data_IF_168098672299
#
_entry.id   IF_168098672299
#
_cell.length_a   1.000
_cell.length_b   1.000
_cell.length_c   1.000
_cell.angle_alpha   90.00
_cell.angle_beta   90.00
_cell.angle_gamma   90.00
#
_symmetry.space_group_name_H-M   'P 1'
#
loop_
_entity.id
_entity.type
_entity.pdbx_description
1 polymer ?
#
# COMPACT_ATOMS: atom_id res chain seq x y z
N UNK A 1 -19.64 88.08 134.68
CA UNK A 1 -19.74 88.89 133.44
C UNK A 1 -21.19 87.51 132.88
N UNK A 2 -21.82 87.67 132.21
CA UNK A 2 -22.75 87.03 131.15
C UNK A 2 -22.23 87.02 129.82
N UNK A 3 -21.74 85.67 129.40
CA UNK A 3 -21.44 86.39 128.04
C UNK A 3 -22.97 85.46 127.15
N UNK A 4 -22.85 86.26 126.11
CA UNK A 4 -23.83 85.91 125.26
C UNK A 4 -23.48 85.31 124.17
N UNK A 5 -24.16 84.03 123.94
CA UNK A 5 -23.86 83.14 122.90
C UNK A 5 -24.32 83.61 121.30
N UNK A 6 -23.46 83.87 120.14
CA UNK A 6 -24.29 84.64 118.86
C UNK A 6 -25.00 83.66 118.60
N UNK A 7 -26.29 83.90 118.06
CA UNK A 7 -27.02 83.64 117.07
C UNK A 7 -26.71 82.47 115.72
N UNK A 8 -26.83 80.90 116.16
CA UNK A 8 -26.68 80.00 115.16
C UNK A 8 -27.24 79.99 113.95
N UNK A 9 -26.79 80.52 112.66
CA UNK A 9 -27.41 80.13 111.45
C UNK A 9 -26.71 78.97 110.67
N UNK A 10 -26.31 77.85 111.51
CA UNK A 10 -25.59 76.79 111.11
C UNK A 10 -26.11 75.67 110.16
N UNK A 11 -27.80 75.77 110.63
CA UNK A 11 -28.94 75.40 109.94
C UNK A 11 -29.63 76.03 108.46
N UNK A 12 -29.58 77.31 108.19
CA UNK A 12 -29.91 77.94 107.11
C UNK A 12 -28.34 77.73 106.22
N UNK A 13 -27.31 77.57 106.58
CA UNK A 13 -25.90 77.65 106.14
C UNK A 13 -25.79 76.13 105.48
N UNK A 14 -26.48 75.23 106.32
CA UNK A 14 -26.64 73.89 106.00
C UNK A 14 -27.56 73.78 104.66
N UNK A 15 -28.50 74.45 104.33
CA UNK A 15 -29.21 74.17 103.87
C UNK A 15 -28.88 74.64 101.81
N UNK A 16 -28.19 75.61 102.28
CA UNK A 16 -27.82 76.91 101.11
C UNK A 16 -26.59 75.65 101.01
N UNK A 17 -25.76 75.50 101.73
CA UNK A 17 -24.44 73.68 101.53
C UNK A 17 -25.05 72.92 100.41
N UNK A 18 -25.91 72.56 101.26
CA UNK A 18 -27.13 71.22 100.24
C UNK A 18 -27.13 71.36 99.05
N UNK A 19 -28.01 72.95 98.57
CA UNK A 19 -28.45 73.16 97.68
C UNK A 19 -27.14 73.58 96.60
N UNK A 20 -26.04 73.96 97.23
CA UNK A 20 -25.10 73.98 96.12
C UNK A 20 -24.13 72.61 95.68
N UNK A 21 -23.92 71.67 96.50
CA UNK A 21 -23.78 70.45 96.16
C UNK A 21 -24.45 69.96 95.22
N UNK A 22 -25.72 69.97 95.62
CA UNK A 22 -27.17 69.52 94.67
C UNK A 22 -26.38 69.63 93.32
N UNK A 23 -26.42 71.13 93.18
CA UNK A 23 -26.27 72.10 91.71
C UNK A 23 -24.76 71.61 91.12
N UNK A 24 -23.66 71.47 92.55
CA UNK A 24 -22.39 71.07 91.86
C UNK A 24 -22.43 69.72 91.30
N UNK A 25 -22.79 68.29 91.64
CA UNK A 25 -23.15 67.10 91.42
C UNK A 25 -24.03 67.28 90.24
N UNK A 26 -24.75 67.89 90.06
CA UNK A 26 -25.82 67.77 88.50
C UNK A 26 -24.45 68.59 87.40
N UNK A 27 -24.19 69.99 87.74
CA UNK A 27 -23.02 70.49 87.36
C UNK A 27 -21.73 68.94 86.71
N UNK A 28 -20.95 68.41 87.28
CA UNK A 28 -20.04 67.75 87.19
C UNK A 28 -20.92 66.29 86.10
N UNK A 29 -22.20 65.90 86.73
CA UNK A 29 -22.74 64.83 85.75
C UNK A 29 -22.97 65.16 84.73
N UNK A 30 -23.11 66.43 84.28
CA UNK A 30 -23.41 66.89 83.20
C UNK A 30 -22.13 67.50 82.26
N UNK A 31 -21.29 67.67 83.01
CA UNK A 31 -19.71 68.04 82.10
C UNK A 31 -19.22 66.26 81.63
N UNK A 32 -19.44 65.62 82.64
CA UNK A 32 -18.78 63.80 82.54
C UNK A 32 -19.72 63.56 81.24
N UNK A 33 -20.77 63.80 81.10
CA UNK A 33 -21.65 62.89 79.84
C UNK A 33 -21.64 64.23 79.07
N UNK A 34 -21.30 65.26 78.24
CA UNK A 34 -21.60 66.16 77.64
C UNK A 34 -20.04 65.86 76.85
N UNK A 35 -19.14 65.07 76.45
CA UNK A 35 -18.46 64.36 76.29
C UNK A 35 -18.49 63.37 75.14
N UNK A 36 -19.42 62.37 75.57
CA UNK A 36 -19.96 61.63 75.18
C UNK A 36 -21.46 61.93 74.47
N UNK A 37 -21.92 62.78 74.63
CA UNK A 37 -23.40 63.51 73.90
C UNK A 37 -22.49 63.64 72.65
N UNK A 38 -21.81 65.03 72.71
CA UNK A 38 -21.28 65.90 72.03
C UNK A 38 -20.35 64.21 70.49
N UNK A 39 -20.16 63.36 71.38
CA UNK A 39 -19.16 62.39 70.34
C UNK A 39 -20.28 61.48 69.40
N UNK A 40 -21.48 61.44 70.43
CA UNK A 40 -22.57 60.60 69.75
C UNK A 40 -23.29 61.36 68.74
N UNK A 41 -23.72 62.90 68.59
CA UNK A 41 -23.90 63.64 67.98
C UNK A 41 -22.99 64.01 66.50
N UNK A 42 -22.00 64.21 66.88
CA UNK A 42 -20.97 64.02 66.06
C UNK A 42 -21.22 62.68 64.80
N UNK A 43 -21.14 61.70 65.33
CA UNK A 43 -21.23 60.34 64.65
C UNK A 43 -22.65 60.61 63.91
N UNK A 44 -23.77 60.85 64.66
CA UNK A 44 -25.11 61.39 63.69
C UNK A 44 -24.99 61.83 62.86
N UNK A 45 -24.47 63.14 62.53
CA UNK A 45 -24.21 64.48 61.74
C UNK A 45 -23.16 63.19 60.63
N UNK A 46 -22.15 63.36 61.23
CA UNK A 46 -21.20 62.39 60.17
C UNK A 46 -22.00 61.19 58.93
N UNK A 47 -22.76 60.62 59.91
CA UNK A 47 -24.18 58.99 59.21
C UNK A 47 -25.10 60.05 57.91
N UNK A 48 -25.27 61.19 58.64
CA UNK A 48 -26.33 61.98 57.69
C UNK A 48 -25.31 62.67 56.45
N UNK A 49 -24.22 63.21 56.50
CA UNK A 49 -23.63 63.57 55.69
C UNK A 49 -22.95 62.73 54.63
N UNK A 50 -22.74 61.22 54.88
CA UNK A 50 -22.02 60.13 54.47
C UNK A 50 -23.72 59.69 53.48
N UNK A 51 -24.92 59.46 54.24
CA UNK A 51 -26.23 59.10 53.59
C UNK A 51 -26.26 59.59 52.16
N UNK A 52 -26.37 61.76 52.50
CA UNK A 52 -26.77 62.68 51.89
C UNK A 52 -25.85 62.94 50.80
N UNK A 53 -24.71 62.52 51.08
CA UNK A 53 -23.72 62.30 49.75
C UNK A 53 -24.31 61.16 49.08
N UNK A 54 -23.79 59.52 49.49
CA UNK A 54 -24.14 58.50 48.92
C UNK A 54 -25.40 58.45 47.75
N UNK A 55 -26.65 59.40 48.37
CA UNK A 55 -27.68 59.83 47.74
C UNK A 55 -27.83 60.94 46.24
N UNK A 56 -26.51 61.63 47.12
CA UNK A 56 -26.69 63.07 45.71
C UNK A 56 -25.83 62.16 44.73
N UNK A 57 -25.02 61.51 44.54
CA UNK A 57 -23.96 60.75 43.55
C UNK A 57 -25.01 59.41 43.11
N UNK A 58 -25.86 58.81 44.07
CA UNK A 58 -26.84 57.92 43.29
C UNK A 58 -26.03 56.82 43.41
N UNK A 59 -24.55 56.60 44.38
CA UNK A 59 -24.31 55.58 44.64
C UNK A 59 -24.60 54.06 44.91
N UNK A 60 -25.66 53.70 45.42
CA UNK A 60 -26.49 52.74 44.70
C UNK A 60 -27.03 52.07 43.36
N UNK A 61 -27.58 52.91 42.30
CA UNK A 61 -27.50 53.26 41.76
C UNK A 61 -26.50 52.68 40.60
N UNK A 62 -25.10 52.92 40.70
CA UNK A 62 -24.53 53.26 40.33
C UNK A 62 -23.52 51.78 40.47
N UNK A 63 -23.67 51.18 41.69
CA UNK A 63 -22.96 49.81 42.38
C UNK A 63 -23.76 48.85 41.40
N UNK A 64 -24.78 48.56 41.78
CA UNK A 64 -25.93 48.26 40.88
C UNK A 64 -25.75 48.01 39.53
N UNK A 65 -25.34 49.02 38.19
CA UNK A 65 -24.88 49.47 37.04
C UNK A 65 -23.56 48.10 37.13
N UNK A 66 -22.59 48.73 38.01
CA UNK A 66 -21.44 47.81 37.82
C UNK A 66 -21.20 46.09 38.21
N UNK A 67 -22.68 45.86 38.81
CA UNK A 67 -22.64 44.77 39.19
C UNK A 67 -23.31 44.14 37.51
N UNK A 68 -24.43 44.62 37.10
CA UNK A 68 -25.30 44.57 35.95
C UNK A 68 -23.97 44.54 35.06
N UNK A 69 -22.98 45.27 34.68
CA UNK A 69 -21.94 45.11 33.83
C UNK A 69 -20.94 44.19 33.99
N UNK A 70 -20.83 43.65 34.80
CA UNK A 70 -19.85 42.50 35.66
C UNK A 70 -20.76 41.02 35.01
N UNK A 71 -21.60 40.77 35.32
CA UNK A 71 -22.70 39.77 35.25
C UNK A 71 -22.50 39.65 33.97
N UNK A 72 -22.85 40.55 32.96
CA UNK A 72 -22.97 40.88 31.44
C UNK A 72 -21.79 40.50 30.91
N UNK A 73 -20.50 40.68 31.25
CA UNK A 73 -19.31 40.38 31.03
C UNK A 73 -18.99 38.89 31.03
N UNK A 74 -19.07 38.56 32.59
CA UNK A 74 -19.37 37.01 32.33
C UNK A 74 -19.95 35.68 31.76
N UNK A 75 -20.83 37.01 31.22
CA UNK A 75 -21.80 35.58 30.33
C UNK A 75 -21.40 36.03 28.88
N UNK A 76 -20.56 36.84 28.16
CA UNK A 76 -20.01 36.82 27.32
C UNK A 76 -18.74 36.49 27.00
N UNK A 77 -18.13 36.50 28.44
CA UNK A 77 -16.78 35.63 27.97
C UNK A 77 -17.34 33.57 28.45
N UNK A 78 -18.31 33.61 28.67
CA UNK A 78 -18.28 32.27 28.71
C UNK A 78 -19.11 31.85 27.60
N UNK A 79 -19.50 33.04 26.61
CA UNK A 79 -19.78 32.62 25.17
C UNK A 79 -18.78 32.57 24.62
N UNK A 80 -18.01 33.60 24.42
CA UNK A 80 -16.33 33.13 23.84
C UNK A 80 -15.24 32.03 24.03
N UNK A 81 -15.83 31.51 25.17
CA UNK A 81 -14.92 30.18 25.66
C UNK A 81 -15.65 29.05 24.86
N UNK A 82 -17.06 29.01 24.83
CA UNK A 82 -17.64 27.80 24.52
C UNK A 82 -17.20 27.98 22.86
N UNK A 83 -17.15 29.12 22.33
CA UNK A 83 -17.22 29.44 20.95
C UNK A 83 -16.29 29.11 20.65
N UNK A 84 -14.25 29.46 21.27
CA UNK A 84 -13.27 28.87 20.93
C UNK A 84 -12.91 27.66 21.17
N UNK A 85 -14.00 27.58 22.24
CA UNK A 85 -13.80 25.52 22.25
C UNK A 85 -14.28 24.67 20.77
N UNK A 86 -15.43 25.24 20.57
CA UNK A 86 -16.43 24.61 18.88
C UNK A 86 -15.21 24.96 18.13
N UNK A 87 -14.73 26.27 18.02
CA UNK A 87 -13.49 26.05 16.69
C UNK A 87 -12.65 25.63 16.98
N UNK A 88 -11.86 25.22 18.11
CA UNK A 88 -10.61 24.19 18.10
C UNK A 88 -10.98 22.49 17.96
N UNK A 89 -12.40 22.11 17.71
CA UNK A 89 -13.09 21.04 17.71
C UNK A 89 -13.38 20.78 16.19
N UNK A 90 -13.80 21.90 15.61
CA UNK A 90 -13.57 22.38 14.12
C UNK A 90 -12.45 22.19 13.51
N UNK A 91 -11.15 22.87 14.09
CA UNK A 91 -10.01 22.47 13.26
C UNK A 91 -9.10 21.08 13.89
N UNK A 92 -10.07 20.28 14.85
CA UNK A 92 -9.48 19.58 15.04
C UNK A 92 -9.57 18.49 14.25
N UNK A 93 -11.52 18.29 14.09
CA UNK A 93 -11.90 17.15 12.69
C UNK A 93 -11.17 18.00 11.81
N UNK A 94 -10.97 18.86 11.22
CA UNK A 94 -10.37 19.56 10.05
C UNK A 94 -8.77 18.72 9.89
N UNK A 95 -7.94 18.53 10.64
CA UNK A 95 -6.46 17.97 10.97
C UNK A 95 -7.11 16.09 11.12
N UNK A 96 -8.39 16.21 11.72
CA UNK A 96 -8.44 14.38 11.03
C UNK A 96 -8.67 14.21 9.70
N UNK A 97 -9.66 14.74 9.33
CA UNK A 97 -9.83 14.63 8.19
C UNK A 97 -8.82 14.87 7.09
N UNK A 98 -8.07 16.03 7.25
CA UNK A 98 -6.55 16.05 6.26
C UNK A 98 -5.86 14.76 6.44
N UNK A 99 -5.97 14.23 7.75
CA UNK A 99 -4.96 12.36 8.28
C UNK A 99 -5.84 11.72 7.07
N UNK A 100 -7.05 11.86 6.95
CA UNK A 100 -8.05 10.34 6.16
C UNK A 100 -7.32 10.95 4.83
N UNK A 101 -7.07 12.22 4.13
CA UNK A 101 -6.41 12.16 2.83
C UNK A 101 -4.89 11.83 2.64
N UNK A 102 -4.36 11.43 3.80
CA UNK A 102 -3.13 11.40 3.74
C UNK A 102 -2.05 10.39 3.06
N UNK A 103 -3.34 9.27 2.62
CA UNK A 103 -3.11 7.93 1.95
C UNK A 103 -2.04 7.75 1.16
N UNK A 104 -1.96 9.31 0.53
CA UNK A 104 -0.74 9.33 -0.49
C UNK A 104 0.68 8.92 -0.15
N UNK A 105 0.94 9.52 1.27
CA UNK A 105 2.16 9.57 2.21
C UNK A 105 2.23 7.87 2.19
N UNK A 106 1.15 7.11 2.70
CA UNK A 106 1.34 5.94 2.63
C UNK A 106 1.90 5.13 1.51
N UNK A 107 1.22 5.24 0.73
CA UNK A 107 1.17 5.51 -0.49
C UNK A 107 2.51 5.27 -1.60
N UNK A 108 3.53 6.36 -0.88
CA UNK A 108 4.94 6.70 -1.09
C UNK A 108 5.34 5.71 -0.67
N UNK A 109 5.03 5.86 0.57
CA UNK A 109 6.19 4.79 1.61
C UNK A 109 6.15 3.13 1.31
N UNK A 110 4.99 2.53 0.81
CA UNK A 110 4.96 1.57 0.67
C UNK A 110 5.48 1.42 -0.46
N UNK A 111 5.01 2.00 -2.05
CA UNK A 111 6.55 2.07 -2.97
C UNK A 111 7.98 2.01 -2.65
N UNK A 112 8.50 2.81 -1.82
CA UNK A 112 10.06 2.57 -1.25
C UNK A 112 10.36 1.34 -0.43
N UNK A 113 9.12 0.76 0.09
CA UNK A 113 8.97 -0.55 0.34
C UNK A 113 9.25 -1.59 -0.69
N UNK A 114 8.69 -1.70 -1.44
CA UNK A 114 8.93 -2.65 -3.05
C UNK A 114 10.02 -2.15 -3.31
N UNK A 115 9.87 -0.92 -3.48
CA UNK A 115 11.65 -0.92 -4.59
C UNK A 115 13.11 -0.96 -3.75
N UNK A 116 12.77 -1.24 -2.36
CA UNK A 116 13.92 -1.87 -1.49
C UNK A 116 13.85 -3.30 -0.80
N UNK A 117 12.71 -3.96 -1.39
CA UNK A 117 12.45 -5.07 -0.84
C UNK A 117 12.98 -5.84 -2.24
N UNK A 118 12.52 -5.53 -3.17
CA UNK A 118 12.21 -6.11 -4.18
C UNK A 118 13.32 -6.04 -5.02
N UNK A 119 13.68 -4.56 -5.66
CA UNK A 119 15.02 -4.60 -6.04
C UNK A 119 16.25 -4.24 -5.67
N UNK A 120 16.34 -4.21 -4.56
CA UNK A 120 17.67 -4.40 -4.07
C UNK A 120 18.68 -2.89 -4.00
N UNK A 121 17.83 -1.37 -4.44
CA UNK A 121 18.28 -0.81 -4.81
C UNK A 121 17.86 0.51 -4.36
N UNK A 122 18.46 1.11 -3.14
CA UNK A 122 18.05 2.17 -2.29
C UNK A 122 18.67 3.34 -3.44
N UNK A 123 18.56 3.52 -4.68
CA UNK A 123 18.82 4.17 -5.32
C UNK A 123 17.67 5.01 -5.85
N UNK A 124 16.73 4.47 -5.79
CA UNK A 124 15.40 5.21 -6.09
C UNK A 124 13.92 5.47 -5.08
N UNK A 125 13.52 6.64 -4.41
CA UNK A 125 12.73 6.69 -3.83
C UNK A 125 11.50 7.72 -3.97
N UNK A 126 10.29 7.44 -3.95
CA UNK A 126 9.27 8.18 -4.11
C UNK A 126 9.03 9.15 -3.24
N UNK A 127 9.17 10.75 -3.01
CA UNK A 127 8.79 11.23 -1.94
C UNK A 127 7.35 12.17 -2.09
N UNK A 128 6.47 12.38 -1.29
CA UNK A 128 5.12 13.12 -1.47
C UNK A 128 5.61 14.59 -1.00
N UNK A 129 5.63 15.63 -2.07
CA UNK A 129 5.71 16.79 -1.91
C UNK A 129 4.35 17.33 -1.76
N UNK A 130 4.28 18.18 -1.12
CA UNK A 130 2.89 19.10 -0.79
C UNK A 130 3.17 20.32 -1.92
N UNK A 131 2.19 19.92 -2.47
CA UNK A 131 2.29 21.67 -3.92
C UNK A 131 0.63 22.37 -2.99
N UNK A 132 0.84 23.66 -3.52
CA UNK A 132 -0.07 24.56 -3.45
C UNK A 132 -0.24 24.94 -5.07
N UNK A 133 -1.60 23.67 -5.42
CA UNK A 133 -1.63 24.53 -7.17
C UNK A 133 -3.36 25.10 -6.92
N UNK A 134 -3.78 26.13 -7.45
CA UNK A 134 -4.89 26.95 -7.57
C UNK A 134 -5.64 26.80 -6.18
N UNK A 135 -4.87 27.26 -4.90
CA UNK A 135 -5.39 27.46 -3.45
C UNK A 135 -5.58 26.15 -2.95
N UNK A 136 -5.49 25.20 -3.11
CA UNK A 136 -5.81 23.41 -2.84
C UNK A 136 -4.50 23.18 -2.38
N UNK A 137 -4.33 22.41 -1.89
CA UNK A 137 -2.95 20.93 -0.98
C UNK A 137 -3.03 20.14 -1.89
N UNK A 138 -2.11 20.14 -2.96
CA UNK A 138 -2.15 18.89 -3.43
C UNK A 138 -0.91 17.83 -3.53
N UNK A 139 -0.99 16.76 -3.64
CA UNK A 139 0.15 16.02 -3.16
C UNK A 139 1.25 15.71 -4.52
N UNK A 140 2.46 16.12 -5.05
CA UNK A 140 3.12 15.60 -5.99
C UNK A 140 3.87 14.64 -5.72
N UNK A 141 4.41 13.86 -6.58
CA UNK A 141 5.49 12.91 -6.18
C UNK A 141 6.68 13.37 -7.01
N UNK A 142 7.61 13.34 -5.86
CA UNK A 142 8.97 13.12 -6.51
C UNK A 142 10.01 12.43 -6.58
N UNK A 143 10.21 12.08 -8.11
CA UNK A 143 11.03 10.88 -7.84
C UNK A 143 13.05 11.55 -7.16
N UNK A 144 13.25 10.44 -6.13
CA UNK A 144 14.62 10.81 -5.61
C UNK A 144 15.52 9.43 -5.77
N UNK A 145 17.21 10.52 -6.28
CA UNK A 145 17.72 9.31 -5.96
C UNK A 145 19.32 9.37 -5.81
N UNK A 146 19.49 8.85 -4.92
CA UNK A 146 21.04 9.28 -4.01
C UNK A 146 20.79 11.01 -3.26
N UNK A 147 19.13 10.77 -2.99
CA UNK A 147 18.82 12.09 -1.81
C UNK A 147 18.35 13.10 -3.02
N UNK A 148 19.18 13.40 -4.15
CA UNK A 148 18.76 14.54 -5.28
C UNK A 148 17.32 13.51 -5.88
N UNK A 149 17.21 14.92 -6.62
CA UNK A 149 16.13 15.02 -7.75
C UNK A 149 16.28 13.94 -8.66
N UNK A 150 15.35 12.82 -9.10
CA UNK A 150 16.08 12.04 -10.68
C UNK A 150 15.90 13.00 -11.34
N UNK A 151 16.55 12.82 -12.46
CA UNK A 151 16.24 13.03 -14.09
C UNK A 151 16.80 12.33 -14.66
N UNK A 152 16.18 12.40 -15.88
CA UNK A 152 16.41 11.10 -16.98
C UNK A 152 16.41 9.59 -16.54
N UNK A 153 14.99 9.19 -16.06
CA UNK A 153 15.11 7.92 -15.70
C UNK A 153 14.58 7.14 -16.87
N UNK A 154 15.14 5.74 -16.90
CA UNK A 154 15.06 4.90 -18.39
C UNK A 154 13.57 4.54 -18.28
N UNK A 155 13.17 4.25 -19.31
CA UNK A 155 11.65 3.34 -19.56
C UNK A 155 11.63 2.37 -19.13
N UNK A 156 12.23 1.56 -18.28
CA UNK A 156 12.32 0.28 -17.35
C UNK A 156 11.81 1.21 -15.87
N UNK A 157 12.85 2.01 -15.33
CA UNK A 157 12.29 2.59 -14.12
C UNK A 157 10.82 3.49 -14.44
N UNK A 158 10.64 3.84 -15.32
CA UNK A 158 9.32 4.66 -14.93
C UNK A 158 8.17 3.71 -15.28
N UNK A 159 8.45 2.05 -15.54
CA UNK A 159 7.30 0.88 -15.78
C UNK A 159 7.66 0.48 -14.36
N UNK A 160 8.81 0.23 -14.15
CA UNK A 160 8.66 -0.33 -12.30
C UNK A 160 8.29 0.56 -11.31
N UNK A 161 7.88 1.88 -11.38
CA UNK A 161 7.39 2.51 -10.16
C UNK A 161 6.01 2.53 -10.40
N UNK A 162 5.87 2.78 -11.92
CA UNK A 162 4.13 2.69 -12.16
C UNK A 162 3.55 1.47 -11.83
N UNK A 163 4.39 0.55 -11.75
CA UNK A 163 3.37 -0.82 -11.13
C UNK A 163 3.88 -0.90 -9.77
N UNK A 164 4.57 -0.50 -8.75
CA UNK A 164 4.34 -0.56 -7.62
C UNK A 164 3.88 0.25 -7.18
N UNK A 165 3.70 1.70 -7.99
CA UNK A 165 2.54 2.62 -7.39
C UNK A 165 0.80 1.64 -7.59
N UNK A 166 1.31 1.18 -8.76
CA UNK A 166 -0.13 0.31 -9.17
C UNK A 166 -0.72 -0.53 -7.67
N UNK A 167 0.32 -1.63 -7.54
CA UNK A 167 0.38 -2.85 -6.19
C UNK A 167 0.02 -1.82 -5.01
N UNK A 168 0.23 -0.82 -4.67
CA UNK A 168 0.71 0.35 -3.50
C UNK A 168 -1.14 0.65 -3.50
N UNK A 169 -1.68 0.95 -4.73
CA UNK A 169 -3.28 0.91 -4.88
C UNK A 169 -4.22 -0.12 -4.70
N UNK A 170 -3.39 -0.84 -4.67
CA UNK A 170 -4.58 -2.02 -4.66
C UNK A 170 -4.62 -2.27 -3.10
N UNK A 171 -4.06 -1.75 -2.06
CA UNK A 171 -4.35 -1.72 -0.82
C UNK A 171 -4.69 -0.40 0.04
N UNK A 172 -5.42 0.19 -0.98
CA UNK A 172 -6.42 1.88 -0.73
C UNK A 172 -7.56 1.48 0.22
N UNK A 173 -8.00 2.18 0.79
CA UNK A 173 -9.36 2.38 1.69
C UNK A 173 -10.32 1.67 0.36
N UNK A 174 -10.19 2.13 -0.45
CA UNK A 174 -11.82 1.72 -1.60
C UNK A 174 -11.64 0.39 -1.86
N UNK A 175 -10.31 -0.63 -2.07
CA UNK A 175 -10.08 -2.02 -2.12
C UNK A 175 -10.22 -3.03 -1.08
N UNK A 176 -9.77 -2.25 -0.09
CA UNK A 176 -9.58 -2.88 1.32
C UNK A 176 -10.90 -3.97 1.65
N UNK A 177 -11.80 -3.39 1.53
CA UNK A 177 -13.03 -4.94 1.85
C UNK A 177 -13.97 -5.35 0.52
N UNK A 178 -12.95 -4.83 -0.73
CA UNK A 178 -13.38 -5.80 -1.74
C UNK A 178 -12.65 -6.54 -2.07
N UNK A 179 -12.88 -7.60 -3.34
CA UNK A 179 -11.89 -8.75 -4.15
C UNK A 179 -11.93 -7.63 -5.70
N UNK A 180 -11.47 -7.10 -6.53
CA UNK A 180 -11.09 -6.36 -7.28
C UNK A 180 -11.10 -7.41 -8.43
N UNK A 181 -11.65 -6.81 -9.07
CA UNK A 181 -11.13 -7.68 -10.99
C UNK A 181 -9.87 -6.58 -11.18
N UNK A 182 -8.50 -7.24 -11.62
CA UNK A 182 -7.16 -6.83 -11.59
C UNK A 182 -7.24 -6.98 -12.98
N UNK A 183 -6.51 -6.00 -13.66
CA UNK A 183 -5.97 -6.33 -15.27
C UNK A 183 -4.79 -5.84 -15.54
N UNK A 184 -3.61 -6.77 -15.60
CA UNK A 184 -1.78 -5.77 -15.77
C UNK A 184 -1.63 -6.16 -17.33
N UNK A 185 -1.41 -5.42 -17.93
CA UNK A 185 -0.74 -5.21 -19.31
C UNK A 185 0.35 -4.90 -18.81
N UNK A 186 1.15 -6.14 -19.77
CA UNK A 186 2.47 -6.41 -19.50
C UNK A 186 3.51 -5.59 -18.85
N UNK A 187 3.62 -6.14 -17.47
CA UNK A 187 4.10 -5.23 -16.75
C UNK A 187 5.91 -5.20 -16.94
N UNK A 188 6.26 -5.88 -17.83
CA UNK A 188 7.79 -5.74 -17.85
C UNK A 188 8.46 -5.32 -19.22
N UNK A 189 7.50 -4.45 -19.93
CA UNK A 189 7.92 -3.81 -20.81
C UNK A 189 9.28 -2.97 -21.02
N UNK A 190 10.62 -3.21 -21.63
CA UNK A 190 11.56 -2.66 -21.17
C UNK A 190 12.26 -2.62 -20.26
N UNK A 191 12.21 -4.38 -19.47
CA UNK A 191 12.65 -4.86 -18.57
C UNK A 191 13.79 -6.04 -18.86
N UNK A 192 15.05 -5.60 -17.74
CA UNK A 192 15.97 -6.63 -18.22
C UNK A 192 15.54 -8.13 -17.55
N UNK A 193 16.07 -9.17 -17.43
CA UNK A 193 15.50 -10.87 -17.07
C UNK A 193 15.57 -10.48 -15.27
N UNK A 194 16.84 -9.81 -14.38
CA UNK A 194 16.14 -9.93 -13.09
C UNK A 194 15.04 -9.27 -12.89
N UNK A 195 14.45 -7.70 -13.53
CA UNK A 195 13.19 -7.20 -13.23
C UNK A 195 11.80 -8.61 -13.58
N UNK A 196 12.19 -9.04 -14.26
CA UNK A 196 10.98 -9.96 -14.75
C UNK A 196 10.83 -10.80 -13.29
N UNK A 197 11.96 -11.15 -12.50
CA UNK A 197 11.63 -12.22 -11.47
C UNK A 197 11.12 -11.16 -10.56
N UNK A 198 11.11 -9.89 -10.31
CA UNK A 198 10.85 -8.82 -9.05
C UNK A 198 9.25 -8.92 -9.38
N UNK A 199 8.84 -8.38 -10.54
CA UNK A 199 7.79 -8.40 -11.13
C UNK A 199 6.58 -9.43 -10.54
N UNK A 200 7.69 -10.86 -10.94
CA UNK A 200 6.77 -12.03 -10.60
C UNK A 200 6.27 -12.14 -9.08
N UNK A 201 7.65 -12.10 -8.46
CA UNK A 201 7.84 -12.33 -6.79
C UNK A 201 6.68 -11.19 -6.38
N UNK A 202 6.44 -9.93 -6.84
CA UNK A 202 5.51 -9.06 -5.97
C UNK A 202 3.95 -9.03 -6.69
N UNK A 203 3.61 -9.69 -7.75
CA UNK A 203 2.49 -10.15 -8.06
C UNK A 203 1.88 -11.47 -6.98
N UNK A 204 3.27 -12.67 -6.68
CA UNK A 204 2.70 -13.83 -6.01
C UNK A 204 2.60 -12.86 -4.52
N UNK A 205 3.43 -12.10 -3.87
CA UNK A 205 3.49 -11.72 -2.43
C UNK A 205 2.46 -11.00 -2.45
N UNK A 206 1.96 -9.76 -2.87
CA UNK A 206 1.49 -8.92 -2.84
C UNK A 206 -0.05 -9.11 -3.49
N UNK A 207 -0.55 -10.11 -4.22
CA UNK A 207 -1.83 -10.05 -5.01
C UNK A 207 -2.25 -11.83 -4.41
N UNK A 208 -1.64 -12.98 -4.96
CA UNK A 208 -2.07 -14.19 -4.70
C UNK A 208 -2.01 -14.73 -3.55
N UNK A 209 -1.07 -14.64 -2.50
CA UNK A 209 -0.54 -15.10 -1.43
C UNK A 209 -1.38 -14.41 -0.38
N UNK A 210 -2.03 -13.05 -0.61
CA UNK A 210 -3.01 -12.26 0.01
C UNK A 210 -4.55 -12.33 -0.49
N UNK A 211 -5.10 -13.09 -0.76
CA UNK A 211 -5.90 -12.98 -1.99
C UNK A 211 -7.01 -12.41 -2.28
N UNK A 212 -6.74 -10.90 -2.43
CA UNK A 212 -7.10 -9.56 -2.41
C UNK A 212 -7.77 -9.66 -3.91
N UNK A 213 -8.24 -10.23 -4.88
CA UNK A 213 -8.69 -10.17 -6.08
C UNK A 213 -9.33 -11.48 -6.13
N UNK A 214 -10.58 -10.78 -7.29
CA UNK A 214 -11.55 -12.10 -7.40
C UNK A 214 -10.81 -12.71 -8.43
N UNK A 215 -10.76 -11.71 -9.57
CA UNK A 215 -10.18 -11.92 -11.01
C UNK A 215 -9.08 -11.74 -11.37
N UNK A 216 -8.03 -12.07 -11.97
CA UNK A 216 -6.59 -11.20 -12.55
C UNK A 216 -6.35 -11.66 -13.74
N UNK A 217 -6.52 -10.69 -14.82
CA UNK A 217 -5.97 -10.82 -15.86
C UNK A 217 -4.50 -10.01 -16.21
N UNK A 218 -3.88 -10.83 -16.85
CA UNK A 218 -2.42 -10.59 -17.09
C UNK A 218 -1.95 -10.66 -18.52
N UNK A 219 -1.29 -9.95 -19.45
CA UNK A 219 -1.09 -10.07 -20.83
C UNK A 219 0.42 -9.40 -20.52
N UNK A 220 1.25 -10.39 -21.84
CA UNK A 220 2.39 -10.08 -21.73
C UNK A 220 3.03 -10.67 -23.01
N UNK A 221 3.76 -9.86 -23.62
CA UNK A 221 4.43 -10.56 -24.77
C UNK A 221 5.87 -11.35 -24.78
N UNK A 222 6.01 -11.43 -23.49
CA UNK A 222 7.10 -12.15 -23.06
C UNK A 222 7.09 -13.71 -22.65
N UNK A 223 7.50 -14.29 -23.27
CA UNK A 223 7.38 -15.80 -23.33
C UNK A 223 7.91 -16.49 -22.53
N UNK A 224 9.31 -15.70 -21.53
CA UNK A 224 9.85 -16.30 -20.26
C UNK A 224 9.31 -15.77 -18.89
N UNK A 225 8.43 -14.83 -19.13
CA UNK A 225 7.81 -14.32 -18.07
C UNK A 225 6.35 -15.06 -17.59
N UNK A 226 5.86 -15.25 -19.15
CA UNK A 226 4.46 -16.52 -19.45
C UNK A 226 5.09 -17.33 -18.41
N UNK A 227 6.44 -18.29 -18.67
CA UNK A 227 6.84 -19.41 -17.96
C UNK A 227 6.52 -19.33 -16.49
N UNK A 228 6.96 -18.38 -15.89
CA UNK A 228 6.95 -17.66 -14.48
C UNK A 228 5.50 -17.69 -14.28
N UNK A 229 4.49 -16.99 -14.85
CA UNK A 229 3.09 -16.50 -14.82
C UNK A 229 1.97 -18.09 -14.75
N UNK A 230 3.08 -18.71 -15.66
CA UNK A 230 1.98 -20.72 -15.48
C UNK A 230 2.15 -21.31 -13.95
N UNK A 231 3.28 -20.75 -13.20
CA UNK A 231 3.67 -21.16 -11.84
C UNK A 231 2.69 -20.23 -11.07
N UNK A 232 1.88 -19.39 -11.38
CA UNK A 232 1.47 -18.72 -10.25
C UNK A 232 0.16 -19.52 -9.87
N UNK A 233 0.30 -19.92 -8.84
CA UNK A 233 -1.50 -20.82 -7.99
C UNK A 233 -1.66 -19.59 -7.27
N UNK A 234 -2.81 -19.51 -7.08
CA UNK A 234 -3.63 -18.73 -6.37
C UNK A 234 -4.71 -20.04 -5.83
N UNK A 235 -4.84 -19.98 -4.34
CA UNK A 235 -5.63 -20.85 -3.85
C UNK A 235 -6.70 -20.30 -3.28
N UNK A 236 -8.29 -20.40 -3.75
CA UNK A 236 -9.23 -20.21 -2.69
C UNK A 236 -9.72 -21.36 -1.85
N UNK A 237 -9.86 -20.18 -0.66
CA UNK A 237 -10.34 -20.84 0.53
C UNK A 237 -12.00 -21.50 0.55
N UNK A 238 -11.98 -22.92 0.69
CA UNK A 238 -13.21 -23.44 0.43
C UNK A 238 -13.93 -23.48 1.64
N UNK A 239 -15.29 -23.51 2.05
CA UNK A 239 -16.33 -23.63 3.44
C UNK A 239 -15.85 -24.75 4.31
N UNK A 240 -14.95 -25.78 3.32
CA UNK A 240 -14.45 -26.94 4.93
C UNK A 240 -13.11 -26.75 4.99
N UNK A 241 -12.09 -25.09 4.87
CA UNK A 241 -11.41 -25.58 4.91
C UNK A 241 -9.84 -25.67 4.17
N UNK A 242 -10.61 -26.20 3.25
CA UNK A 242 -9.55 -26.67 1.98
C UNK A 242 -9.30 -25.17 1.19
N UNK A 243 -8.03 -25.52 0.79
CA UNK A 243 -7.65 -24.62 0.00
C UNK A 243 -7.54 -25.58 -1.82
N UNK A 244 -8.40 -25.30 -2.53
CA UNK A 244 -8.63 -25.03 -4.03
C UNK A 244 -7.77 -24.12 -4.86
N UNK A 245 -6.73 -25.03 -5.84
CA UNK A 245 -6.37 -24.15 -7.10
C UNK A 245 -7.48 -23.69 -7.87
N UNK A 246 -7.36 -22.14 -8.29
CA UNK A 246 -8.04 -21.21 -8.47
C UNK A 246 -7.46 -22.00 -10.35
N UNK A 247 -8.86 -21.61 -11.09
CA UNK A 247 -9.21 -22.14 -12.64
C UNK A 247 -7.98 -21.47 -13.15
N UNK A 248 -7.21 -21.68 -14.04
CA UNK A 248 -6.08 -20.94 -15.06
C UNK A 248 -6.54 -20.96 -16.31
N UNK A 249 -6.50 -19.95 -17.29
CA UNK A 249 -7.03 -19.88 -18.50
C UNK A 249 -6.11 -19.30 -19.26
N UNK A 250 -5.36 -19.51 -20.50
CA UNK A 250 -4.81 -18.89 -21.61
C UNK A 250 -5.18 -18.63 -22.69
N UNK A 251 -4.84 -17.46 -23.01
CA UNK A 251 -4.83 -16.71 -24.86
C UNK A 251 -4.14 -16.26 -25.28
N UNK A 252 -4.09 -16.51 -26.51
CA UNK A 252 -3.45 -15.61 -27.38
C UNK A 252 -4.11 -13.85 -28.15
N UNK A 253 -3.64 -13.06 -28.05
CA UNK A 253 -4.28 -11.92 -28.97
C UNK A 253 -3.62 -11.99 -30.13
N UNK A 254 -4.46 -12.23 -31.44
CA UNK A 254 -4.31 -12.29 -33.15
C UNK A 254 -4.57 -11.03 -33.45
N UNK A 255 -3.11 -10.35 -34.12
CA UNK A 255 -3.64 -9.42 -34.68
C UNK A 255 -3.63 -9.25 -36.03
N UNK A 256 -4.67 -9.07 -37.06
CA UNK A 256 -5.02 -9.37 -38.44
C UNK A 256 -5.34 -8.23 -38.86
N UNK A 257 -4.03 -7.02 -39.10
CA UNK A 257 -4.31 -5.82 -39.70
C UNK A 257 -4.87 -4.81 -38.63
N UNK A 258 -6.01 -4.14 -38.95
CA UNK A 258 -6.59 -3.09 -38.29
C UNK A 258 -7.64 -3.98 -36.91
N UNK A 259 -7.90 -5.31 -36.83
CA UNK A 259 -8.42 -6.31 -36.14
C UNK A 259 -7.51 -6.92 -35.47
N UNK A 260 -8.14 -6.82 -33.86
CA UNK A 260 -7.35 -7.85 -33.15
C UNK A 260 -7.86 -8.64 -32.48
N UNK A 261 -8.21 -10.32 -32.51
CA UNK A 261 -8.75 -11.26 -31.99
C UNK A 261 -8.31 -11.97 -30.84
N UNK A 262 -9.26 -12.36 -30.10
CA UNK A 262 -8.75 -13.25 -28.93
C UNK A 262 -9.08 -14.78 -28.94
N UNK A 263 -8.47 -15.63 -28.81
CA UNK A 263 -8.20 -16.84 -29.58
C UNK A 263 -7.23 -17.80 -28.03
N UNK A 264 -7.85 -19.23 -27.93
CA UNK A 264 -7.26 -19.91 -26.80
C UNK A 264 -6.22 -20.21 -27.87
N UNK A 265 -5.23 -20.45 -26.33
CA UNK A 265 -3.76 -20.48 -26.70
C UNK A 265 -3.63 -22.35 -26.93
N UNK A 266 -3.32 -22.63 -28.14
CA UNK A 266 -2.95 -23.79 -28.82
C UNK A 266 -2.11 -24.25 -27.32
N UNK A 267 -2.71 -26.06 -27.58
CA UNK A 267 -2.33 -26.34 -26.74
C UNK A 267 -0.26 -26.75 -26.05
N UNK A 268 0.33 -26.49 -27.24
CA UNK A 268 1.53 -26.75 -27.39
C UNK A 268 2.39 -26.04 -26.57
N UNK A 269 1.79 -24.71 -26.65
CA UNK A 269 2.10 -23.51 -25.51
C UNK A 269 1.51 -23.32 -24.41
N UNK A 270 0.28 -24.32 -24.20
CA UNK A 270 -0.27 -23.78 -22.92
C UNK A 270 -0.13 -25.23 -22.15
N UNK A 271 0.45 -26.32 -22.60
CA UNK A 271 0.62 -27.59 -21.64
C UNK A 271 2.23 -27.89 -21.50
N UNK A 272 2.81 -27.62 -22.71
CA UNK A 272 4.61 -28.20 -22.51
C UNK A 272 4.90 -26.82 -22.14
N UNK A 273 6.21 -27.23 -20.98
CA UNK A 273 6.74 -26.14 -20.18
C UNK A 273 7.81 -25.41 -20.72
N UNK A 274 8.53 -26.04 -22.13
CA UNK A 274 9.35 -25.69 -22.83
C UNK A 274 9.27 -26.07 -24.34
N UNK A 275 9.94 -25.50 -25.01
CA UNK A 275 10.18 -25.81 -26.44
C UNK A 275 10.39 -27.26 -26.44
N UNK A 276 11.36 -28.08 -25.61
CA UNK A 276 12.30 -28.91 -25.39
C UNK A 276 11.18 -30.24 -25.07
N UNK A 277 9.92 -29.74 -24.45
CA UNK A 277 9.38 -30.72 -23.91
C UNK A 277 8.21 -30.60 -24.72
N UNK A 278 7.82 -29.53 -25.96
CA UNK A 278 7.17 -30.21 -27.20
C UNK A 278 7.86 -30.87 -28.09
N UNK A 279 8.95 -30.88 -27.96
CA UNK A 279 9.95 -31.80 -29.54
C UNK A 279 9.82 -33.11 -28.66
N UNK A 280 9.80 -33.51 -27.54
CA UNK A 280 9.78 -34.49 -27.33
C UNK A 280 8.29 -35.19 -27.59
N UNK A 281 7.54 -34.31 -27.12
CA UNK A 281 6.07 -35.03 -27.26
C UNK A 281 5.82 -35.21 -28.70
N UNK A 282 6.48 -34.65 -29.71
CA UNK A 282 5.96 -35.24 -31.09
C UNK A 282 7.08 -36.26 -31.78
N UNK A 283 7.91 -36.26 -31.13
CA UNK A 283 9.07 -37.40 -31.54
C UNK A 283 8.29 -38.81 -30.71
N UNK A 284 8.25 -38.20 -29.55
CA UNK A 284 7.12 -39.94 -28.48
C UNK A 284 5.61 -40.13 -29.51
N UNK A 285 5.05 -39.19 -30.01
CA UNK A 285 3.94 -39.35 -31.16
C UNK A 285 4.53 -39.94 -31.85
N UNK A 286 5.58 -39.75 -32.63
CA UNK A 286 5.72 -40.16 -33.92
C UNK A 286 6.15 -41.95 -33.78
N UNK A 287 6.91 -41.88 -32.50
CA UNK A 287 6.95 -43.49 -32.27
C UNK A 287 6.07 -44.07 -32.08
N UNK A 288 4.68 -44.01 -31.47
CA UNK A 288 3.50 -44.48 -31.39
C UNK A 288 2.88 -44.34 -32.44
N UNK A 289 2.54 -44.08 -33.85
CA UNK A 289 1.96 -43.81 -34.63
C UNK A 289 2.07 -45.10 -35.98
N UNK A 290 1.51 -45.97 -35.96
CA UNK A 290 1.22 -46.51 -36.58
C UNK A 290 0.84 -47.31 -38.05
N UNK A 291 0.16 -45.99 -38.16
CA UNK A 291 -0.21 -45.33 -39.82
C UNK A 291 -0.48 -44.17 -40.06
N UNK A 292 -0.37 -43.47 -41.26
CA UNK A 292 0.07 -42.26 -41.51
C UNK A 292 -1.03 -42.06 -42.33
N UNK A 293 -1.75 -40.84 -41.86
CA UNK A 293 -3.18 -40.61 -42.38
C UNK A 293 -2.94 -38.51 -42.17
N UNK A 294 -3.90 -37.83 -42.84
CA UNK A 294 -3.74 -36.49 -43.09
C UNK A 294 -4.00 -36.11 -41.70
N UNK A 295 -4.29 -36.56 -40.09
CA UNK A 295 -4.64 -36.05 -39.35
C UNK A 295 -3.24 -35.61 -38.49
N UNK A 296 -2.22 -36.68 -38.88
CA UNK A 296 -0.75 -36.93 -38.47
C UNK A 296 0.21 -36.78 -39.31
N UNK A 297 0.04 -36.56 -40.46
CA UNK A 297 0.73 -35.83 -41.78
C UNK A 297 2.02 -35.16 -41.64
N UNK A 298 1.76 -33.85 -40.63
CA UNK A 298 2.46 -32.72 -40.43
C UNK A 298 3.43 -33.07 -39.42
N UNK A 299 3.43 -33.94 -38.48
CA UNK A 299 4.13 -34.29 -37.71
C UNK A 299 5.09 -35.22 -38.18
N UNK A 300 5.08 -35.88 -39.25
CA UNK A 300 6.35 -36.42 -39.85
C UNK A 300 6.68 -35.62 -40.27
N UNK A 301 6.12 -34.71 -41.14
CA UNK A 301 6.44 -33.82 -42.40
C UNK A 301 7.99 -32.41 -41.41
N UNK A 302 7.36 -32.40 -40.14
CA UNK A 302 8.64 -31.53 -39.26
C UNK A 302 9.26 -32.21 -38.34
N UNK A 303 9.00 -33.44 -38.73
CA UNK A 303 9.98 -34.77 -37.72
C UNK A 303 11.54 -34.68 -37.73
N UNK A 304 11.84 -34.19 -38.85
CA UNK A 304 13.61 -34.21 -39.06
C UNK A 304 14.21 -32.56 -38.13
N UNK A 305 13.35 -32.16 -38.33
CA UNK A 305 13.98 -30.39 -37.78
C UNK A 305 13.35 -30.88 -35.85
N UNK A 306 12.46 -31.63 -35.92
CA UNK A 306 11.88 -31.28 -34.33
C UNK A 306 13.08 -32.65 -33.64
N UNK A 307 13.52 -33.39 -34.22
CA UNK A 307 14.74 -34.32 -33.65
C UNK A 307 15.89 -33.77 -33.28
N UNK A 308 16.53 -33.50 -35.01
CA UNK A 308 17.65 -31.86 -34.56
C UNK A 308 17.39 -31.00 -33.65
N UNK A 309 16.24 -30.46 -33.53
CA UNK A 309 16.57 -29.52 -32.33
C UNK A 309 16.24 -30.09 -30.97
N UNK A 310 15.83 -31.31 -30.88
CA UNK A 310 15.34 -31.97 -29.49
C UNK A 310 17.07 -32.87 -29.23
N UNK A 311 17.54 -33.53 -29.87
CA UNK A 311 18.73 -34.36 -29.84
C UNK A 311 20.10 -33.22 -29.16
N UNK A 312 20.47 -31.96 -30.16
CA UNK A 312 20.78 -30.73 -29.83
C UNK A 312 21.36 -30.36 -28.19
N UNK A 313 19.66 -29.92 -28.19
CA UNK A 313 19.21 -29.15 -26.47
C UNK A 313 19.50 -30.63 -25.74
N UNK A 314 19.50 -31.99 -25.98
CA UNK A 314 19.46 -33.16 -25.03
C UNK A 314 20.69 -33.66 -25.23
N UNK A 315 21.46 -33.22 -25.88
CA UNK A 315 22.76 -33.57 -25.42
C UNK A 315 23.73 -32.75 -25.35
N UNK A 316 23.59 -31.34 -25.42
CA UNK A 316 24.39 -30.69 -24.99
C UNK A 316 24.04 -30.87 -23.20
N UNK A 317 23.25 -30.99 -22.77
CA UNK A 317 23.17 -31.14 -21.40
C UNK A 317 23.80 -32.60 -21.02
N UNK A 318 23.62 -33.45 -21.78
CA UNK A 318 24.10 -34.81 -21.50
C UNK A 318 25.97 -35.19 -21.42
N UNK A 319 26.18 -34.21 -22.57
CA UNK A 319 27.83 -33.85 -22.73
C UNK A 319 27.87 -32.51 -22.80
N UNK A 320 27.81 -31.68 -21.65
CA UNK A 320 28.24 -30.58 -21.32
C UNK A 320 30.36 -30.17 -22.10
N UNK A 321 30.49 -30.59 -23.42
CA UNK A 321 31.68 -30.22 -23.97
C UNK A 321 31.26 -29.63 -25.48
N UNK A 322 32.69 -29.48 -25.84
CA UNK A 322 32.26 -28.64 -27.27
C UNK A 322 33.07 -29.84 -28.29
N UNK A 323 32.55 -30.95 -27.99
CA UNK A 323 33.06 -32.32 -28.85
C UNK A 323 31.79 -32.48 -30.21
N UNK A 324 31.80 -32.42 -31.29
CA UNK A 324 31.49 -32.53 -32.16
C UNK A 324 30.59 -34.04 -32.59
N UNK A 325 31.35 -35.12 -32.10
CA UNK A 325 31.21 -36.50 -32.04
C UNK A 325 30.26 -36.72 -31.17
N UNK A 326 29.01 -36.08 -30.30
CA UNK A 326 27.88 -36.29 -29.21
C UNK A 326 26.99 -37.24 -30.22
N UNK A 327 27.09 -37.32 -31.25
CA UNK A 327 25.70 -37.86 -31.47
C UNK A 327 25.93 -39.23 -31.78
N UNK A 328 27.52 -39.82 -32.24
CA UNK A 328 28.14 -41.13 -32.69
C UNK A 328 28.39 -41.44 -31.12
N UNK A 329 28.42 -40.74 -30.19
CA UNK A 329 28.26 -41.28 -28.89
C UNK A 329 27.19 -41.59 -28.11
N UNK A 330 26.21 -40.76 -28.59
CA UNK A 330 24.93 -41.17 -28.16
C UNK A 330 24.18 -42.30 -28.75
N UNK A 331 24.14 -42.58 -29.81
CA UNK A 331 23.93 -44.18 -30.77
C UNK A 331 24.83 -45.22 -30.90
N UNK A 332 25.79 -44.54 -30.76
CA UNK A 332 26.68 -45.78 -31.53
C UNK A 332 26.94 -45.09 -32.64
N UNK A 333 28.30 -45.73 -33.07
CA UNK A 333 28.85 -45.76 -34.66
C UNK A 333 28.15 -46.20 -35.80
N UNK A 334 27.56 -47.52 -35.81
CA UNK A 334 26.50 -48.18 -36.87
C UNK A 334 25.32 -47.66 -36.57
N UNK A 335 24.42 -47.26 -35.43
CA UNK A 335 23.60 -47.26 -34.88
C UNK A 335 22.72 -45.71 -35.33
N UNK A 336 23.12 -45.03 -35.61
CA UNK A 336 22.88 -43.27 -36.18
C UNK A 336 22.09 -43.53 -37.10
N UNK A 337 20.42 -43.23 -36.87
CA UNK A 337 19.33 -43.17 -38.38
C UNK A 337 19.80 -42.12 -39.22
N UNK A 338 19.64 -42.93 -40.43
CA UNK A 338 19.93 -41.83 -41.99
C UNK A 338 19.62 -40.69 -41.85
N UNK A 339 18.42 -40.44 -41.64
CA UNK A 339 17.28 -39.49 -41.87
C UNK A 339 17.83 -38.60 -40.40
N UNK A 340 18.70 -38.96 -39.61
CA UNK A 340 19.23 -38.14 -38.14
C UNK A 340 20.61 -37.44 -39.16
N UNK A 341 21.38 -38.68 -39.66
CA UNK A 341 22.68 -37.93 -40.38
C UNK A 341 22.04 -37.10 -41.24
N UNK A 342 21.56 -37.00 -42.27
CA UNK A 342 21.05 -36.41 -43.39
C UNK A 342 20.68 -34.86 -43.00
N UNK A 343 19.95 -34.93 -42.07
CA UNK A 343 19.09 -33.51 -41.31
C UNK A 343 20.08 -32.74 -40.50
N UNK A 344 21.18 -33.66 -39.78
CA UNK A 344 21.81 -32.90 -39.03
C UNK A 344 22.84 -32.47 -39.44
N UNK A 345 23.90 -33.13 -41.05
CA UNK A 345 24.44 -32.60 -41.53
C UNK A 345 24.62 -31.60 -42.97
N UNK A 346 23.48 -31.55 -43.27
CA UNK A 346 22.45 -31.12 -44.17
C UNK A 346 21.89 -29.63 -44.04
N UNK A 347 21.56 -28.88 -42.89
CA UNK A 347 21.58 -27.95 -42.98
C UNK A 347 22.28 -26.96 -42.03
N UNK A 348 23.04 -27.26 -42.01
CA UNK A 348 24.49 -26.10 -41.58
C UNK A 348 24.46 -25.10 -42.96
N UNK A 349 23.71 -25.14 -43.80
CA UNK A 349 24.01 -24.31 -45.06
C UNK A 349 22.52 -24.70 -46.23
N UNK A 350 22.13 -23.45 -45.93
CA UNK A 350 20.86 -23.30 -46.96
C UNK A 350 21.14 -24.04 -48.29
N UNK A 351 19.70 -24.65 -48.37
CA UNK A 351 19.43 -25.31 -49.29
C UNK A 351 20.51 -26.00 -50.56
N UNK A 352 21.93 -26.35 -49.73
CA UNK A 352 23.14 -26.31 -51.26
C UNK A 352 23.06 -27.80 -51.17
N UNK A 353 22.54 -28.54 -51.98
CA UNK A 353 22.38 -29.58 -52.50
C UNK A 353 21.65 -29.92 -53.60
N UNK A 354 20.09 -29.47 -54.01
CA UNK A 354 19.32 -29.62 -55.26
C UNK A 354 18.45 -29.35 -54.99
N UNK A 355 17.05 -28.60 -55.86
CA UNK A 355 15.90 -28.27 -55.59
C UNK A 355 15.62 -30.28 -55.69
N UNK A 356 15.90 -30.87 -56.30
CA UNK A 356 15.40 -32.14 -56.62
C UNK A 356 15.41 -32.67 -55.33
N UNK A 357 15.68 -32.04 -54.27
CA UNK A 357 15.48 -33.02 -52.55
C UNK A 357 14.10 -32.14 -52.49
N UNK A 358 13.74 -31.11 -52.73
CA UNK A 358 12.41 -29.86 -52.31
C UNK A 358 11.28 -31.36 -53.03
N UNK A 359 11.54 -32.20 -54.23
CA UNK A 359 10.49 -32.38 -54.99
C UNK A 359 10.47 -34.08 -54.05
N UNK A 360 11.22 -34.45 -53.85
CA UNK A 360 11.51 -36.10 -53.25
C UNK A 360 10.19 -35.79 -51.75
N UNK A 361 9.05 -37.05 -51.99
CA UNK A 361 8.34 -37.29 -50.95
C UNK A 361 8.76 -37.06 -49.67
N UNK A 362 8.34 -37.10 -48.42
CA UNK A 362 8.58 -36.93 -47.19
C UNK A 362 8.80 -39.00 -46.86
N UNK A 363 9.60 -39.28 -46.58
CA UNK A 363 9.62 -40.61 -46.69
C UNK A 363 9.25 -41.19 -45.23
N UNK A 364 7.74 -41.53 -44.94
CA UNK A 364 7.64 -41.63 -43.32
C UNK A 364 7.92 -42.86 -42.46
N UNK A 365 7.73 -44.09 -42.96
CA UNK A 365 8.16 -45.47 -42.50
C UNK A 365 9.62 -44.97 -41.73
N UNK A 366 10.60 -44.52 -42.41
CA UNK A 366 12.38 -44.07 -42.22
C UNK A 366 11.94 -43.34 -40.65
N UNK A 367 11.10 -42.14 -40.21
CA UNK A 367 10.65 -40.98 -39.47
C UNK A 367 10.35 -41.84 -38.25
N UNK A 368 9.33 -42.92 -38.12
CA UNK A 368 8.57 -43.83 -37.54
C UNK A 368 10.00 -44.33 -36.52
N UNK A 369 11.00 -45.31 -37.58
CA UNK A 369 11.96 -45.85 -37.03
C UNK A 369 12.90 -44.87 -36.05
N UNK A 370 13.18 -43.73 -37.05
CA UNK A 370 13.96 -43.14 -35.62
C UNK A 370 13.33 -42.67 -34.44
N UNK A 371 12.47 -42.41 -34.81
CA UNK A 371 11.58 -41.80 -33.57
C UNK A 371 11.87 -43.04 -32.42
N UNK A 372 10.94 -44.20 -32.88
CA UNK A 372 11.62 -45.50 -32.24
C UNK A 372 12.63 -45.82 -31.27
N UNK A 373 13.68 -45.79 -32.30
CA UNK A 373 15.47 -45.77 -31.70
C UNK A 373 15.78 -44.58 -31.19
N UNK A 374 15.11 -43.21 -31.09
CA UNK A 374 15.48 -41.96 -30.06
C UNK A 374 14.87 -42.45 -28.42
N UNK A 375 13.59 -42.64 -28.70
CA UNK A 375 12.94 -43.37 -27.98
C UNK A 375 13.22 -44.71 -26.88
N UNK A 376 13.81 -45.58 -27.91
CA UNK A 376 14.78 -46.55 -27.18
C UNK A 376 15.73 -46.15 -26.39
N UNK A 377 16.81 -45.37 -26.96
CA UNK A 377 17.73 -45.06 -26.26
C UNK A 377 17.40 -43.68 -25.26
N UNK A 378 16.38 -43.43 -25.15
CA UNK A 378 16.37 -42.22 -23.74
C UNK A 378 15.74 -43.32 -22.98
N UNK A 379 15.39 -44.22 -22.92
CA UNK A 379 15.05 -45.72 -21.89
C UNK A 379 16.34 -46.19 -21.42
N UNK A 380 17.37 -46.36 -21.42
CA UNK A 380 18.58 -46.33 -21.13
C UNK A 380 18.58 -45.34 -19.68
N UNK A 381 18.02 -44.07 -19.84
CA UNK A 381 18.14 -43.68 -18.46
C UNK A 381 16.55 -43.27 -17.92
N UNK A 382 16.54 -44.21 -17.11
CA UNK A 382 14.95 -44.46 -16.70
C UNK A 382 14.15 -43.33 -16.16
N UNK A 383 15.46 -42.70 -15.47
CA UNK A 383 14.67 -41.15 -14.45
C UNK A 383 14.64 -40.24 -15.41
N UNK A 384 15.75 -40.05 -15.83
CA UNK A 384 15.55 -39.02 -17.47
C UNK A 384 14.36 -38.96 -17.99
N UNK A 385 14.18 -40.37 -18.57
CA UNK A 385 12.51 -40.97 -19.56
C UNK A 385 11.52 -40.58 -18.71
N UNK A 386 11.27 -40.81 -17.61
CA UNK A 386 10.35 -40.49 -16.55
C UNK A 386 9.99 -39.36 -16.43
N UNK A 387 10.88 -38.39 -16.32
CA UNK A 387 10.62 -36.63 -16.47
C UNK A 387 10.34 -36.63 -17.25
N UNK A 388 11.14 -37.13 -18.57
CA UNK A 388 10.23 -36.36 -19.82
C UNK A 388 8.33 -37.14 -20.10
N UNK A 389 8.36 -38.33 -19.70
CA UNK A 389 7.11 -38.62 -19.95
C UNK A 389 5.98 -38.27 -19.06
N UNK A 390 6.46 -37.62 -17.76
CA UNK A 390 5.78 -36.74 -16.87
C UNK A 390 5.72 -35.33 -17.45
N UNK A 391 6.54 -35.05 -17.87
CA UNK A 391 6.80 -33.69 -19.25
C UNK A 391 5.44 -33.47 -19.78
N UNK A 392 4.92 -34.21 -20.45
CA UNK A 392 4.01 -34.09 -21.75
C UNK A 392 2.70 -34.76 -20.98
N UNK A 393 2.39 -35.07 -19.81
CA UNK A 393 1.50 -35.78 -19.04
C UNK A 393 1.02 -36.78 -19.40
N UNK A 394 1.76 -37.76 -19.41
CA UNK A 394 1.66 -39.60 -19.39
C UNK A 394 2.37 -40.21 -18.11
N UNK A 395 1.77 -40.55 -17.02
CA UNK A 395 2.66 -41.18 -15.84
C UNK A 395 3.08 -42.63 -16.40
N UNK A 396 3.94 -42.78 -16.37
CA UNK A 396 4.92 -44.46 -16.38
C UNK A 396 5.00 -44.98 -15.37
#
# INVERSE_FOLDING_TARGET
>A
MSFESPLDYSEELLQIWKGYEELRNRSNDFSNKLSKEQSTAKMALLSQEIYDFCTAIGYSAIVLNIDGLKNKLDIEKKALENLKFEINAKLDKIQDLKRQLNDEEKGALRVNKYLADFFGHEFLSLQAIEGIENGEKKIRFEIVRGGKRAYHLSEGECSLIAFCYFMAKLDDVNTKDSKPIIWIDDPISSLDANHIFFVFSLIVAELAEKDIFEQIFVSTHNLDFLKYLRRLNSYEQQANGRLKNSGKQYFIINRQGHYSTILQMPKCLKEYGTEFNYLFSCIFKCSCIANVDDTNYELFYNFGNNARKFLEIYLYFKYPDYSDDKIQRFFGTDNIPPILIDRINNEYSHLSGSIERAIMPVEVPEMVSAAKLIINKLKEDPDQFSALMNSIGITT
#
